data_IF_809702957148
#
_entry.id   IF_809702957148
#
_cell.length_a   1.000
_cell.length_b   1.000
_cell.length_c   1.000
_cell.angle_alpha   90.00
_cell.angle_beta   90.00
_cell.angle_gamma   90.00
#
_symmetry.space_group_name_H-M   'P 1'
#
loop_
_entity.id
_entity.type
_entity.pdbx_description
1 polymer ?
#
# COMPACT_ATOMS: atom_id res chain seq x y z
N UNK A 1 -12.72 -9.63 -6.73
CA UNK A 1 -12.71 -8.12 -7.57
C UNK A 1 -12.43 -7.82 -6.45
N UNK A 2 -11.25 -6.64 -6.53
CA UNK A 2 -11.28 -5.19 -5.82
C UNK A 2 -11.13 -3.97 -6.43
N UNK A 3 -12.34 -3.44 -5.64
CA UNK A 3 -12.22 -1.81 -6.53
C UNK A 3 -11.10 -1.25 -5.70
N UNK A 4 -10.65 -0.05 -6.73
CA UNK A 4 -10.03 0.55 -6.81
C UNK A 4 -9.77 1.94 -6.16
N UNK A 5 -9.47 2.93 -5.30
CA UNK A 5 -9.75 4.11 -5.58
C UNK A 5 -8.05 4.80 -5.29
N UNK A 6 -7.48 5.54 -6.50
CA UNK A 6 -6.29 6.83 -6.56
C UNK A 6 -6.03 7.55 -6.55
N UNK A 7 -5.49 8.01 -4.90
CA UNK A 7 -5.83 9.32 -4.49
C UNK A 7 -4.08 9.89 -5.08
N UNK A 8 -4.23 11.24 -4.43
CA UNK A 8 -2.72 12.17 -4.10
C UNK A 8 -3.17 11.75 -2.54
N UNK A 9 -1.72 10.62 -1.63
CA UNK A 9 -1.99 11.22 -0.25
C UNK A 9 -0.91 12.82 -0.04
N UNK A 10 -2.19 13.42 0.84
CA UNK A 10 -1.30 14.81 1.31
C UNK A 10 -0.64 14.65 2.67
N UNK A 11 -0.49 13.60 3.19
CA UNK A 11 0.53 13.57 4.39
C UNK A 11 1.75 12.80 3.80
N UNK A 12 2.82 13.14 4.87
CA UNK A 12 4.00 12.96 4.37
C UNK A 12 4.53 11.39 4.82
N UNK A 13 4.69 10.83 3.74
CA UNK A 13 4.87 8.80 3.60
C UNK A 13 6.49 9.05 2.94
N UNK A 14 7.21 8.13 3.90
CA UNK A 14 8.96 7.88 3.44
C UNK A 14 8.98 7.66 1.97
N UNK A 15 7.66 7.40 1.35
CA UNK A 15 6.98 7.26 -0.26
C UNK A 15 7.97 8.82 -1.06
N UNK A 16 7.86 9.91 0.03
CA UNK A 16 8.05 11.62 -0.52
C UNK A 16 9.64 11.11 -0.74
N UNK A 17 10.65 10.76 0.22
CA UNK A 17 11.66 10.64 -0.01
C UNK A 17 12.61 9.33 -0.84
N UNK A 18 11.39 8.41 -1.25
CA UNK A 18 11.48 6.91 -1.87
C UNK A 18 12.06 7.57 -3.22
N UNK A 19 10.25 8.24 -3.56
CA UNK A 19 10.08 9.09 -5.44
C UNK A 19 11.42 10.40 -5.74
N UNK A 20 11.76 10.81 -3.95
CA UNK A 20 12.73 12.03 -4.43
C UNK A 20 13.83 11.12 -5.14
N UNK A 21 14.46 10.31 -4.49
CA UNK A 21 16.08 9.07 -5.30
C UNK A 21 15.11 9.05 -6.72
N UNK A 22 13.95 8.60 -7.18
CA UNK A 22 13.97 8.51 -8.46
C UNK A 22 13.00 7.24 -8.61
N UNK A 23 12.92 6.59 -7.91
CA UNK A 23 12.34 4.76 -7.58
C UNK A 23 10.94 4.72 -7.75
N UNK A 24 10.09 4.51 -8.38
CA UNK A 24 8.95 4.38 -8.37
C UNK A 24 8.27 4.18 -6.80
N UNK A 25 6.88 4.58 -6.19
CA UNK A 25 6.13 4.04 -4.87
C UNK A 25 5.00 4.58 -4.82
N UNK A 26 4.52 3.58 -4.45
CA UNK A 26 2.46 4.18 -4.21
C UNK A 26 2.49 3.22 -2.78
N UNK A 27 2.29 3.93 -1.68
CA UNK A 27 1.26 4.06 -0.99
C UNK A 27 -0.06 3.35 -0.68
N UNK A 28 -0.49 1.93 -0.01
CA UNK A 28 -1.33 1.14 -0.06
C UNK A 28 -1.20 0.72 1.25
N UNK A 29 -2.40 0.47 1.82
CA UNK A 29 -2.96 -0.03 2.85
C UNK A 29 -4.62 -0.99 2.98
N UNK A 30 -4.38 -2.38 2.69
CA UNK A 30 -5.61 -2.90 2.51
C UNK A 30 -6.74 -2.57 3.96
N UNK A 31 -7.04 -1.61 3.80
CA UNK A 31 -7.76 -1.35 5.22
C UNK A 31 -9.20 -0.88 4.63
N UNK A 32 -9.83 -1.71 3.75
CA UNK A 32 -11.79 -1.45 3.15
C UNK A 32 -12.35 -1.59 4.76
N UNK A 33 -13.61 -0.82 4.16
CA UNK A 33 -14.73 -1.01 5.37
C UNK A 33 -14.14 -0.79 7.02
N UNK A 34 -13.05 0.70 6.82
CA UNK A 34 -12.69 0.61 8.12
C UNK A 34 -12.46 2.63 8.35
N UNK A 35 -12.94 2.81 9.20
CA UNK A 35 -13.14 4.16 9.49
C UNK A 35 -11.41 4.80 9.50
N UNK A 36 -11.78 6.19 8.35
CA UNK A 36 -10.41 6.78 8.99
C UNK A 36 -9.77 7.17 10.38
N UNK A 37 -9.12 6.92 10.89
CA UNK A 37 -8.82 7.13 12.63
C UNK A 37 -7.26 7.65 12.69
N UNK A 38 -6.58 7.43 11.25
CA UNK A 38 -5.11 7.87 12.18
C UNK A 38 -5.03 8.65 13.02
N UNK A 39 -3.97 8.50 14.18
CA UNK A 39 -3.70 9.51 14.80
C UNK A 39 -5.12 10.16 15.85
N UNK A 40 -6.09 9.58 15.54
CA UNK A 40 -7.59 9.67 16.53
C UNK A 40 -7.56 8.63 17.60
N UNK A 41 -8.21 9.02 18.82
CA UNK A 41 -8.53 8.35 20.23
C UNK A 41 -9.36 7.03 19.18
N UNK A 42 -8.84 5.75 20.21
CA UNK A 42 -9.11 4.81 20.07
C UNK A 42 -9.25 3.94 18.12
N UNK A 43 -8.30 4.44 17.84
CA UNK A 43 -7.95 3.67 16.49
C UNK A 43 -8.24 2.15 16.53
N UNK A 44 -8.40 1.68 16.05
CA UNK A 44 -8.75 0.24 15.65
C UNK A 44 -8.50 -0.37 13.67
N UNK A 45 -8.37 -1.32 14.06
CA UNK A 45 -8.64 -2.62 12.63
C UNK A 45 -9.36 -3.09 12.99
N UNK A 46 -10.18 -3.93 12.57
CA UNK A 46 -11.09 -5.16 12.81
C UNK A 46 -10.40 -6.67 12.39
N UNK A 47 -9.86 -7.70 13.11
CA UNK A 47 -8.87 -8.64 13.00
C UNK A 47 -9.05 -8.86 11.27
N UNK A 48 -10.74 -9.51 10.92
CA UNK A 48 -10.87 -9.61 9.62
C UNK A 48 -10.10 -8.95 8.45
N UNK A 49 -10.42 -7.44 8.71
CA UNK A 49 -9.51 -6.71 7.38
C UNK A 49 -8.03 -7.12 7.57
N UNK A 50 -7.59 -7.16 8.92
CA UNK A 50 -6.45 -7.45 8.95
C UNK A 50 -5.56 -8.20 8.32
N UNK A 51 -6.14 -9.62 8.50
CA UNK A 51 -6.24 -11.26 8.06
C UNK A 51 -6.21 -11.09 6.60
N UNK A 52 -7.24 -10.65 6.19
CA UNK A 52 -7.28 -10.25 4.26
C UNK A 52 -6.42 -9.32 4.36
N UNK A 53 -5.62 -8.60 4.69
CA UNK A 53 -4.50 -7.71 4.35
C UNK A 53 -3.53 -8.82 4.06
N UNK A 54 -3.51 -9.71 4.95
CA UNK A 54 -2.54 -10.99 4.69
C UNK A 54 -2.12 -11.83 3.54
N UNK A 55 -3.34 -11.78 2.96
CA UNK A 55 -3.56 -12.46 2.10
C UNK A 55 -3.52 -12.09 0.61
N UNK A 56 -3.81 -10.34 0.74
CA UNK A 56 -3.24 -9.39 -0.45
C UNK A 56 -2.38 -9.62 -0.53
N UNK A 57 -1.22 -8.75 0.16
CA UNK A 57 -0.38 -9.13 0.53
C UNK A 57 1.09 -10.09 -0.11
N UNK A 58 0.72 -11.60 0.42
CA UNK A 58 1.09 -12.53 0.10
C UNK A 58 0.77 -12.83 -1.34
N UNK A 59 -0.27 -12.39 -2.29
CA UNK A 59 -0.54 -12.31 -3.59
C UNK A 59 0.05 -11.34 -4.49
N UNK A 60 0.34 -10.05 -3.51
CA UNK A 60 1.15 -8.67 -3.91
C UNK A 60 2.81 -8.87 -4.16
N UNK A 61 2.83 -9.39 -3.40
CA UNK A 61 4.45 -9.49 -3.38
C UNK A 61 5.32 -10.20 -4.05
N UNK A 62 4.76 -11.40 -4.61
CA UNK A 62 5.51 -12.12 -5.56
C UNK A 62 5.23 -11.41 -6.86
N UNK A 63 4.11 -11.31 -7.07
CA UNK A 63 3.80 -10.72 -8.62
C UNK A 63 4.63 -9.30 -8.55
N UNK A 64 4.63 -8.62 -7.55
CA UNK A 64 5.73 -7.08 -7.70
C UNK A 64 6.96 -7.66 -7.91
N UNK A 65 7.55 -8.80 -7.38
CA UNK A 65 8.85 -9.38 -7.61
C UNK A 65 9.58 -10.00 -8.87
N UNK A 66 8.21 -10.54 -9.62
CA UNK A 66 7.85 -11.37 -11.27
C UNK A 66 7.74 -10.26 -11.71
N UNK A 67 7.80 -8.69 -12.10
CA UNK A 67 7.72 -7.76 -13.29
C UNK A 67 8.97 -8.26 -13.49
N UNK A 68 9.36 -8.38 -15.08
CA UNK A 68 10.35 -8.14 -15.93
C UNK A 68 10.77 -7.11 -15.27
N UNK A 69 12.63 -7.19 -15.58
CA UNK A 69 13.17 -6.20 -15.29
C UNK A 69 13.08 -4.32 -16.20
N UNK A 70 12.76 -3.17 -16.38
CA UNK A 70 12.39 -2.43 -16.65
C UNK A 70 13.65 -2.29 -18.04
N UNK A 71 13.69 -1.39 -19.09
CA UNK A 71 14.39 -1.02 -20.00
C UNK A 71 15.86 -0.21 -19.20
N UNK A 72 17.13 -1.20 -19.22
CA UNK A 72 18.31 -0.45 -18.56
C UNK A 72 18.34 -0.63 -16.74
N UNK A 73 17.63 -1.59 -15.89
CA UNK A 73 18.02 -2.52 -15.13
C UNK A 73 18.46 -3.86 -15.58
N UNK A 74 19.75 -3.83 -15.10
CA UNK A 74 20.60 -5.12 -15.01
C UNK A 74 20.78 -5.48 -13.80
#
# INVERSE_FOLDING_TARGET
NMNLECEIFPAATDSHFIRAMGYPAIGFSPMNQTPILLHDHNEFLNERVFLNGIEIYASLIPALAAVPPLEGET
#
